data_IF_383217842287
#
_entry.id   IF_383217842287
#
_cell.length_a   1.000
_cell.length_b   1.000
_cell.length_c   1.000
_cell.angle_alpha   90.00
_cell.angle_beta   90.00
_cell.angle_gamma   90.00
#
_symmetry.space_group_name_H-M   'P 1'
#
loop_
_entity.id
_entity.type
_entity.pdbx_description
1 polymer ?
#
# COMPACT_ATOMS: atom_id res chain seq x y z
N UNK A 1 -4.49 -10.95 0.99
CA UNK A 1 -3.23 -9.81 1.57
C UNK A 1 -2.10 -9.40 0.36
N UNK A 2 -1.90 -10.55 -0.48
CA UNK A 2 -1.78 -9.72 -1.59
C UNK A 2 -2.25 -10.66 -2.86
N UNK A 3 -3.10 -10.49 -4.36
CA UNK A 3 -3.04 -11.16 -4.69
C UNK A 3 -1.77 -11.01 -6.22
N UNK A 4 -1.63 -12.39 -5.88
CA UNK A 4 -0.40 -12.60 -6.36
C UNK A 4 -0.28 -12.61 -8.18
N UNK A 5 -1.80 -13.34 -8.71
CA UNK A 5 -1.72 -13.03 -10.07
C UNK A 5 -1.24 -11.55 -10.55
N UNK A 6 -2.76 -11.01 -9.82
CA UNK A 6 -2.05 -9.14 -10.41
C UNK A 6 -0.90 -8.65 -10.30
N UNK A 7 0.14 -9.34 -9.15
CA UNK A 7 1.72 -9.31 -8.96
C UNK A 7 2.03 -9.25 -10.08
N UNK A 8 2.12 -10.61 -10.06
CA UNK A 8 3.06 -11.89 -11.75
C UNK A 8 2.64 -11.00 -12.79
N UNK A 9 1.54 -10.04 -13.14
CA UNK A 9 1.40 -9.85 -13.76
C UNK A 9 1.87 -8.26 -14.31
N UNK A 10 2.01 -7.58 -13.17
CA UNK A 10 2.60 -5.98 -13.24
C UNK A 10 3.79 -6.37 -12.95
N UNK A 11 4.68 -7.62 -12.40
CA UNK A 11 6.15 -8.06 -12.68
C UNK A 11 6.22 -8.18 -14.58
N UNK A 12 5.67 -8.44 -14.79
CA UNK A 12 6.21 -9.13 -16.09
C UNK A 12 5.68 -7.50 -16.85
N UNK A 13 4.22 -7.03 -17.23
CA UNK A 13 4.34 -5.45 -17.61
C UNK A 13 5.27 -4.44 -17.24
N UNK A 14 5.89 -4.45 -16.25
CA UNK A 14 7.23 -3.52 -16.08
C UNK A 14 8.23 -3.83 -16.03
N UNK A 15 9.01 -5.43 -16.15
CA UNK A 15 9.95 -5.73 -16.45
C UNK A 15 10.86 -5.16 -15.87
N UNK A 16 12.25 -4.35 -16.08
CA UNK A 16 13.11 -4.11 -15.10
C UNK A 16 12.50 -2.92 -14.41
N UNK A 17 11.50 -2.27 -14.79
CA UNK A 17 11.00 -1.03 -14.28
C UNK A 17 10.67 -1.37 -12.47
N UNK A 18 10.27 -2.59 -12.78
CA UNK A 18 9.47 -3.38 -11.55
C UNK A 18 10.00 -2.54 -9.69
N UNK A 19 11.32 -3.02 -9.77
CA UNK A 19 12.02 -2.78 -9.28
C UNK A 19 11.60 -0.90 -8.00
N UNK A 20 12.05 -0.39 -9.48
CA UNK A 20 12.08 1.17 -8.91
C UNK A 20 10.99 1.45 -8.75
N UNK A 21 9.56 1.00 -9.09
CA UNK A 21 7.76 1.30 -9.41
C UNK A 21 7.86 0.53 -8.15
N UNK A 22 8.33 -0.10 -7.02
CA UNK A 22 8.07 -0.97 -5.93
C UNK A 22 8.83 -0.20 -4.79
N UNK A 23 10.05 0.94 -5.05
CA UNK A 23 10.96 1.77 -4.51
C UNK A 23 10.00 2.78 -3.99
N UNK A 24 9.20 3.30 -5.00
CA UNK A 24 8.39 4.63 -4.84
C UNK A 24 6.95 4.10 -4.22
N UNK A 25 6.42 2.98 -4.09
CA UNK A 25 5.71 2.40 -3.21
C UNK A 25 6.20 2.53 -2.08
N UNK A 26 7.53 2.38 -1.85
CA UNK A 26 8.44 2.27 -0.32
C UNK A 26 8.56 3.21 0.33
N UNK A 27 8.73 4.32 -0.66
CA UNK A 27 9.31 5.77 -0.07
C UNK A 27 8.03 7.15 -0.30
N UNK A 28 7.04 6.92 -1.48
CA UNK A 28 5.87 7.56 -1.16
C UNK A 28 4.09 7.05 -0.34
N UNK A 29 4.68 6.04 -0.15
CA UNK A 29 3.46 5.09 0.72
C UNK A 29 4.16 5.14 1.87
N UNK A 30 4.87 5.42 2.90
CA UNK A 30 5.53 5.45 3.96
C UNK A 30 5.05 7.08 4.19
N UNK A 31 5.72 8.17 3.42
CA UNK A 31 5.74 9.46 3.62
C UNK A 31 3.75 9.50 3.68
N UNK A 32 2.88 8.94 3.02
CA UNK A 32 1.69 9.27 2.80
C UNK A 32 0.64 8.57 4.15
N UNK A 33 1.08 7.76 4.88
CA UNK A 33 0.52 6.97 5.82
C UNK A 33 1.16 7.87 6.97
N UNK A 34 2.32 7.88 6.60
CA UNK A 34 3.29 9.50 7.92
C UNK A 34 1.55 10.49 8.05
N UNK A 35 1.54 11.00 6.48
CA UNK A 35 0.44 12.02 6.63
C UNK A 35 -0.58 12.17 7.03
N UNK A 36 -1.44 10.66 7.04
CA UNK A 36 -2.57 10.19 7.34
C UNK A 36 -2.73 10.15 8.88
N UNK A 37 -1.52 10.10 9.14
CA UNK A 37 -1.68 9.72 10.44
C UNK A 37 -1.80 11.25 11.58
N UNK A 38 -0.86 11.71 10.68
CA UNK A 38 -0.45 13.66 11.07
C UNK A 38 -1.90 14.14 11.13
N UNK A 39 -2.52 13.78 9.82
CA UNK A 39 -3.62 14.53 9.68
C UNK A 39 -5.03 14.01 10.72
N UNK A 40 -5.17 13.07 10.95
CA UNK A 40 -5.78 12.97 11.80
C UNK A 40 -5.33 13.21 13.30
N UNK A 41 -4.49 13.29 13.89
CA UNK A 41 -3.96 14.40 14.87
C UNK A 41 -4.58 15.29 14.81
N UNK A 42 -4.26 16.17 14.11
CA UNK A 42 -4.20 17.52 14.02
C UNK A 42 -6.01 17.75 13.55
N UNK A 43 -6.86 16.62 13.14
CA UNK A 43 -7.87 16.58 12.78
C UNK A 43 -8.43 17.53 11.64
N UNK A 44 -7.41 17.12 10.66
CA UNK A 44 -7.52 17.76 9.35
C UNK A 44 -8.32 16.89 8.23
N UNK A 45 -9.73 17.08 7.83
CA UNK A 45 -10.16 16.19 6.86
C UNK A 45 -9.62 16.09 5.70
N UNK A 46 -9.17 17.07 5.35
CA UNK A 46 -8.91 17.40 3.99
C UNK A 46 -6.94 16.90 3.32
N UNK A 47 -6.40 16.63 4.93
CA UNK A 47 -5.45 16.21 4.84
C UNK A 47 -5.00 14.86 4.38
N UNK A 48 -6.72 13.99 5.04
CA UNK A 48 -6.27 12.49 4.78
C UNK A 48 -6.75 12.14 3.08
N UNK A 49 -7.29 12.76 2.54
CA UNK A 49 -7.59 12.30 1.24
C UNK A 49 -6.68 12.11 0.14
N UNK A 50 -5.71 13.52 -0.25
CA UNK A 50 -4.84 12.75 -1.30
C UNK A 50 -3.99 11.87 -0.75
N UNK A 51 -3.52 11.57 0.33
CA UNK A 51 -2.26 10.59 0.76
C UNK A 51 -3.17 8.97 1.18
N UNK A 52 -4.35 9.09 1.21
CA UNK A 52 -5.48 7.80 1.23
C UNK A 52 -5.35 7.59 -0.04
N UNK A 53 -5.53 8.19 -0.68
CA UNK A 53 -5.96 8.51 -2.41
C UNK A 53 -4.18 7.39 -2.90
N UNK A 54 -3.25 8.13 -2.48
CA UNK A 54 -1.71 7.85 -2.93
C UNK A 54 -1.79 6.14 -2.57
N UNK A 55 -1.77 5.68 -1.50
CA UNK A 55 -1.74 4.89 -0.71
C UNK A 55 -2.73 3.60 -1.14
N UNK A 56 -4.11 4.08 -1.79
CA UNK A 56 -4.73 2.86 -2.44
C UNK A 56 -4.25 2.43 -3.98
N UNK A 57 -4.08 3.75 -4.42
CA UNK A 57 -3.43 3.65 -6.45
C UNK A 57 -2.53 2.54 -6.12
N UNK A 58 -1.34 3.15 -5.71
CA UNK A 58 -0.13 2.52 -5.23
C UNK A 58 -0.38 0.53 -4.82
N UNK A 59 -0.95 0.54 -3.80
CA UNK A 59 -1.20 -0.70 -3.16
C UNK A 59 -1.96 -1.89 -4.36
N UNK A 60 -3.15 -1.19 -5.36
CA UNK A 60 -3.79 -1.72 -5.98
C UNK A 60 -2.61 -1.96 -7.18
N UNK A 61 -2.08 -1.44 -7.76
CA UNK A 61 -1.46 -1.28 -8.81
C UNK A 61 -0.23 -3.23 -8.15
N UNK A 62 -0.14 -3.09 -7.18
CA UNK A 62 0.66 -4.11 -6.59
C UNK A 62 -0.02 -5.30 -6.06
N UNK A 63 -1.56 -5.49 -6.70
CA UNK A 63 -2.10 -6.47 -5.75
C UNK A 63 -2.16 -6.74 -4.42
N UNK A 64 -2.28 -5.32 -3.95
CA UNK A 64 -2.41 -5.46 -2.29
C UNK A 64 -3.52 -5.20 -1.88
N UNK A 65 -4.74 -5.48 -2.40
CA UNK A 65 -6.01 -5.28 -2.35
C UNK A 65 -6.01 -4.64 -0.62
N UNK A 66 -6.14 -5.48 0.38
CA UNK A 66 -6.54 -5.48 1.76
C UNK A 66 -6.25 -3.76 2.50
N UNK A 67 -4.57 -3.61 1.70
CA UNK A 67 -3.63 -2.10 2.17
C UNK A 67 -4.89 -0.99 1.27
N UNK A 68 -5.30 -1.58 -0.01
CA UNK A 68 -6.29 -0.33 -1.05
C UNK A 68 -7.42 -0.08 -0.58
N UNK A 69 -8.27 -1.06 -0.15
CA UNK A 69 -9.17 -0.98 0.26
C UNK A 69 -9.43 -0.31 1.78
N UNK A 70 -8.22 -0.56 2.64
CA UNK A 70 -8.34 0.36 4.12
C UNK A 70 -8.25 1.83 3.95
N UNK A 71 -7.46 1.82 2.92
CA UNK A 71 -6.91 3.57 2.46
C UNK A 71 -8.29 3.88 1.74
N UNK A 72 -8.61 3.24 0.81
CA UNK A 72 -10.26 3.64 0.01
C UNK A 72 -11.40 3.94 1.19
N UNK A 73 -11.06 3.53 2.27
CA UNK A 73 -12.57 3.68 3.29
C UNK A 73 -11.91 5.13 4.23
N UNK A 74 -10.58 4.90 4.07
CA UNK A 74 -10.24 6.38 4.85
C UNK A 74 -10.55 7.57 3.56
N UNK A 75 -10.40 6.95 2.59
CA UNK A 75 -10.30 8.62 1.29
C UNK A 75 -12.03 8.85 0.97
N UNK A 76 -12.41 7.76 1.05
CA UNK A 76 -14.43 8.26 1.01
C UNK A 76 -14.98 8.95 2.61
N UNK A 77 -14.58 8.30 3.55
CA UNK A 77 -15.06 8.90 5.04
C UNK A 77 -13.95 10.52 5.08
N UNK A 78 -13.07 10.76 4.58
CA UNK A 78 -12.62 11.86 4.68
C UNK A 78 -13.26 12.68 3.37
N UNK A 79 -13.82 12.47 2.49
CA UNK A 79 -14.63 13.42 1.66
C UNK A 79 -15.96 13.42 2.00
N UNK A 80 -16.73 12.38 2.64
CA UNK A 80 -18.00 12.98 2.92
C UNK A 80 -17.76 13.73 4.23
N UNK A 81 -17.12 13.84 4.93
CA UNK A 81 -16.44 14.61 6.26
C UNK A 81 -16.39 16.06 5.96
N UNK A 82 -15.78 16.23 4.76
CA UNK A 82 -14.89 17.59 4.25
C UNK A 82 -16.92 18.17 3.53
N UNK A 83 -17.40 17.15 3.00
CA UNK A 83 -18.65 17.56 2.44
C UNK A 83 -19.75 17.90 3.21
N UNK A 84 -19.94 17.05 4.62
CA UNK A 84 -20.20 17.21 5.55
C UNK A 84 -20.17 18.56 6.61
N UNK A 85 -19.10 18.97 6.69
CA UNK A 85 -18.27 19.82 7.14
C UNK A 85 -18.08 19.41 8.96
N UNK A 86 -17.18 18.56 8.60
CA UNK A 86 -17.51 17.24 10.13
C UNK A 86 -15.87 17.20 10.15
N UNK A 87 -14.91 16.67 10.77
CA UNK A 87 -14.02 15.66 11.00
C UNK A 87 -14.40 14.17 11.58
N UNK A 88 -13.89 13.16 10.50
CA UNK A 88 -14.17 11.86 10.59
C UNK A 88 -13.45 11.09 11.91
N UNK A 89 -13.62 11.65 13.02
CA UNK A 89 -13.21 10.99 14.30
C UNK A 89 -13.38 9.01 14.87
N UNK A 90 -14.25 8.45 13.92
CA UNK A 90 -14.34 7.31 13.81
C UNK A 90 -13.42 6.54 13.11
N UNK A 91 -12.64 7.57 12.33
CA UNK A 91 -11.56 6.93 11.44
C UNK A 91 -10.38 6.27 12.14
N UNK A 92 -10.13 6.58 13.23
CA UNK A 92 -9.02 6.36 14.37
C UNK A 92 -8.61 5.02 14.57
N UNK A 93 -9.29 3.81 14.42
CA UNK A 93 -9.16 2.18 14.36
C UNK A 93 -8.82 2.00 12.94
N UNK A 94 -8.68 2.42 11.90
CA UNK A 94 -8.46 2.47 10.77
C UNK A 94 -7.35 2.74 10.39
N UNK A 95 -7.02 4.50 10.50
CA UNK A 95 -5.89 4.96 10.59
C UNK A 95 -4.75 4.50 11.31
N UNK A 96 -5.22 3.87 12.43
CA UNK A 96 -3.86 2.79 13.47
C UNK A 96 -3.89 1.53 13.20
N UNK A 97 -4.92 1.33 12.15
CA UNK A 97 -4.33 -0.27 10.88
C UNK A 97 -3.93 0.07 10.12
N UNK A 98 -3.96 0.67 9.23
CA UNK A 98 -3.03 1.63 8.65
C UNK A 98 -1.50 1.43 8.40
N UNK A 99 -0.80 1.70 9.37
CA UNK A 99 0.86 1.10 9.32
C UNK A 99 1.45 0.03 9.82
N UNK A 100 0.69 -0.85 10.78
CA UNK A 100 0.81 -1.96 10.12
C UNK A 100 0.56 -3.02 8.88
N UNK A 101 -0.10 -2.24 8.22
CA UNK A 101 -0.61 -3.38 7.40
C UNK A 101 0.37 -2.62 5.63
N UNK A 102 0.77 -1.62 6.41
CA UNK A 102 1.42 -1.34 5.04
C UNK A 102 2.60 -1.86 4.64
N UNK A 103 3.53 -1.71 6.40
CA UNK A 103 4.77 -2.70 6.62
C UNK A 103 4.62 -4.22 6.18
N UNK A 104 3.35 -5.02 6.78
CA UNK A 104 3.57 -5.91 6.34
C UNK A 104 3.19 -6.13 4.80
N UNK A 105 2.58 -5.11 4.09
CA UNK A 105 2.37 -5.49 2.76
C UNK A 105 3.72 -5.63 1.82
N UNK A 106 4.79 -4.49 2.26
CA UNK A 106 5.67 -3.73 1.72
C UNK A 106 7.09 -5.27 1.80
N UNK A 107 6.92 -5.90 3.20
CA UNK A 107 7.81 -6.54 3.35
C UNK A 107 7.65 -8.07 2.44
N UNK A 108 6.29 -8.34 1.97
CA UNK A 108 5.68 -9.37 1.10
C UNK A 108 5.96 -8.99 -0.27
N UNK A 109 5.99 -8.12 -0.44
CA UNK A 109 6.39 -7.34 -1.79
C UNK A 109 7.72 -7.41 -1.85
N UNK A 110 8.63 -6.91 -1.37
CA UNK A 110 9.91 -7.30 -0.85
C UNK A 110 10.62 -8.64 -1.38
N UNK A 111 9.73 -9.09 -0.61
CA UNK A 111 10.48 -10.82 -0.83
C UNK A 111 10.34 -11.46 -1.71
N UNK A 112 9.50 -11.07 -2.53
CA UNK A 112 8.66 -11.90 -3.39
C UNK A 112 9.98 -11.07 -5.12
N UNK A 113 9.94 -9.71 -4.47
CA UNK A 113 10.67 -9.27 -5.42
C UNK A 113 12.48 -9.77 -5.62
N UNK A 114 12.51 -10.11 -4.43
CA UNK A 114 14.30 -10.65 -3.97
C UNK A 114 14.94 -11.69 -5.49
N UNK A 115 15.99 -11.30 -6.14
CA UNK A 115 15.99 -12.01 -7.11
C UNK A 115 16.68 -13.41 -6.78
N UNK A 116 17.06 -13.74 -5.77
CA UNK A 116 17.64 -14.52 -4.69
C UNK A 116 16.76 -15.61 -4.22
N UNK A 117 15.44 -15.15 -3.96
CA UNK A 117 14.23 -16.23 -4.56
C UNK A 117 13.89 -17.05 -5.47
N UNK A 118 14.39 -16.15 -6.85
CA UNK A 118 14.40 -16.95 -8.09
C UNK A 118 15.44 -18.09 -8.48
N UNK A 119 16.29 -18.15 -7.54
CA UNK A 119 17.69 -18.64 -7.96
C UNK A 119 17.56 -20.13 -6.92
N UNK A 120 16.54 -20.57 -6.67
CA UNK A 120 16.56 -22.07 -6.70
C UNK A 120 16.79 -23.03 -7.99
N UNK A 121 18.19 -23.08 -7.61
CA UNK A 121 18.42 -23.85 -9.18
C UNK A 121 17.75 -25.77 -8.59
N UNK A 122 16.91 -25.78 -9.44
CA UNK A 122 16.35 -27.52 -9.61
C UNK A 122 17.68 -27.84 -9.97
N UNK A 123 18.58 -28.03 -8.44
CA UNK A 123 19.99 -28.68 -9.24
C UNK A 123 19.82 -30.08 -8.70
N UNK A 124 19.32 -30.70 -10.03
CA UNK A 124 19.69 -32.49 -10.09
C UNK A 124 19.90 -33.47 -9.03
N UNK A 125 18.88 -33.87 -8.51
CA UNK A 125 19.68 -35.45 -8.19
C UNK A 125 19.71 -35.79 -9.21
N UNK A 126 21.58 -36.17 -9.60
CA UNK A 126 21.71 -37.02 -10.31
C UNK A 126 22.36 -38.16 -9.67
N UNK A 127 22.25 -39.22 -10.46
CA UNK A 127 22.87 -40.54 -9.68
C UNK A 127 21.57 -41.64 -9.33
#
# INVERSE_FOLDING_TARGET
MVDWKVHARTRTQLGPAFVRILGYLREDGDKSVERIEDAMHRKDATGLVLPAHTVKTEARQFGAEPLGALAEEIEFAARRAIEGHYFPDDLVPQVARLRPLYARTIELLERDANPLCQRTPARAAGA
#
